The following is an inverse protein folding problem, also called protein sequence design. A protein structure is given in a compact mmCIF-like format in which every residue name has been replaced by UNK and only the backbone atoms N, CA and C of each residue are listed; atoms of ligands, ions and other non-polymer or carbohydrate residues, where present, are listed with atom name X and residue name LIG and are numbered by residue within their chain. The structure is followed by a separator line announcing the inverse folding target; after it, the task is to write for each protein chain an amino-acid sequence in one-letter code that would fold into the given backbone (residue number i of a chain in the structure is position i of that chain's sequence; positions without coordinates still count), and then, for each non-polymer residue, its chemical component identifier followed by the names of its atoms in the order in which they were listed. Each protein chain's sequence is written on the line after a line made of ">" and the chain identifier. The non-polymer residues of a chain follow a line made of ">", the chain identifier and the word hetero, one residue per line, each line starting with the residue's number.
data_IF_159900938587
#
_entry.id   IF_159900938587
#
_cell.length_a   1.000
_cell.length_b   1.000
_cell.length_c   1.000
_cell.angle_alpha   90.00
_cell.angle_beta   90.00
_cell.angle_gamma   90.00
#
_symmetry.space_group_name_H-M   'P 1'
#
loop_
_entity.id
_entity.type
_entity.pdbx_description
1 polymer ?
#
# COMPACT_ATOMS: atom_id res chain seq x y z
N UNK A 1 25.36 4.48 0.50
CA UNK A 1 23.69 2.96 -0.03
C UNK A 1 22.74 3.77 -0.03
N UNK A 2 22.14 3.25 -0.98
CA UNK A 2 20.40 3.82 -1.18
C UNK A 2 19.48 3.40 -0.28
N UNK A 3 19.02 4.28 0.83
CA UNK A 3 18.07 3.58 1.59
C UNK A 3 16.55 3.63 1.06
N UNK A 4 15.87 2.63 1.34
CA UNK A 4 14.75 1.86 1.26
C UNK A 4 13.82 1.80 2.12
N UNK A 5 12.73 2.33 2.06
CA UNK A 5 11.42 2.09 2.82
C UNK A 5 10.44 1.73 2.15
N UNK A 6 9.88 0.66 2.84
CA UNK A 6 8.23 -0.18 2.29
C UNK A 6 7.23 0.11 3.72
N UNK A 7 6.62 0.90 2.62
CA UNK A 7 5.31 1.43 3.55
C UNK A 7 4.13 0.82 3.14
N UNK A 8 3.21 0.22 4.34
CA UNK A 8 1.90 -0.73 3.61
C UNK A 8 0.87 0.06 4.65
N UNK A 9 -0.06 -0.09 3.85
CA UNK A 9 -1.65 -0.05 4.71
C UNK A 9 -2.57 -1.55 4.65
N UNK A 10 -2.51 -2.01 5.58
CA UNK A 10 -3.29 -3.49 5.82
C UNK A 10 -4.46 -3.75 6.74
N UNK A 11 -5.02 -4.25 6.07
CA UNK A 11 -6.36 -4.98 7.03
C UNK A 11 -6.53 -6.08 7.26
N UNK A 12 -6.52 -7.12 6.08
CA UNK A 12 -6.70 -8.50 6.46
C UNK A 12 -5.32 -8.80 6.37
N UNK A 13 -4.02 -8.34 6.00
CA UNK A 13 -2.99 -9.27 5.43
C UNK A 13 -2.26 -10.06 4.84
N UNK A 14 -2.84 -9.15 3.80
CA UNK A 14 -2.34 -9.62 2.10
C UNK A 14 -1.34 -8.36 1.58
N UNK A 15 -1.94 -7.15 1.91
CA UNK A 15 -0.69 -5.83 1.34
C UNK A 15 0.75 -6.24 2.14
N UNK A 16 0.45 -6.27 3.81
CA UNK A 16 1.29 -6.68 4.58
C UNK A 16 2.45 -7.79 4.04
N UNK A 17 1.70 -8.61 3.57
CA UNK A 17 2.64 -9.96 3.35
C UNK A 17 3.02 -9.38 1.93
N UNK A 18 2.63 -8.95 1.05
CA UNK A 18 3.47 -8.52 -0.17
C UNK A 18 4.24 -7.81 0.48
N UNK A 19 4.36 -6.51 1.10
CA UNK A 19 5.50 -5.47 1.48
C UNK A 19 6.65 -6.77 2.22
N UNK A 20 6.32 -7.97 2.94
CA UNK A 20 7.20 -8.65 3.88
C UNK A 20 8.04 -9.21 2.51
N UNK A 21 7.40 -9.50 1.46
CA UNK A 21 7.37 -10.35 0.55
C UNK A 21 8.75 -9.29 -0.07
N UNK A 22 8.84 -8.26 -0.14
CA UNK A 22 9.54 -7.09 -1.22
C UNK A 22 10.75 -6.80 0.16
N UNK A 23 10.80 -6.65 1.05
CA UNK A 23 11.18 -6.66 2.24
C UNK A 23 12.52 -7.22 2.04
N UNK A 24 12.06 -9.04 2.21
CA UNK A 24 12.78 -10.47 1.82
C UNK A 24 13.59 -10.13 0.86
N UNK A 25 13.25 -9.44 -0.02
CA UNK A 25 14.46 -9.53 -1.34
C UNK A 25 15.49 -8.10 -1.23
N UNK A 26 14.61 -7.10 -0.72
CA UNK A 26 15.53 -5.86 -0.76
C UNK A 26 15.90 -4.99 0.00
N UNK A 27 15.73 -5.65 1.17
CA UNK A 27 16.24 -5.56 2.51
C UNK A 27 15.11 -4.09 2.80
N UNK A 28 16.01 -2.82 3.61
CA UNK A 28 15.29 -1.37 3.73
C UNK A 28 14.25 -1.58 5.28
N UNK A 29 13.67 -0.85 5.49
CA UNK A 29 12.58 -0.13 6.79
C UNK A 29 11.53 -0.61 6.23
N UNK A 30 11.04 -1.52 7.17
CA UNK A 30 9.37 -2.01 7.05
C UNK A 30 8.31 -0.82 7.92
N UNK A 31 7.31 -0.49 7.86
CA UNK A 31 6.74 0.30 8.27
C UNK A 31 5.27 0.24 7.90
N UNK A 32 4.39 0.00 8.91
CA UNK A 32 2.78 -0.12 8.36
C UNK A 32 2.55 1.42 9.29
N UNK A 33 1.24 1.70 7.87
CA UNK A 33 0.68 3.11 8.38
C UNK A 33 -0.26 2.75 9.12
N UNK A 34 -0.70 3.22 10.06
CA UNK A 34 -1.58 3.18 10.99
C UNK A 34 -2.18 4.65 11.22
N UNK A 35 -3.48 4.80 11.67
CA UNK A 35 -4.87 5.89 11.69
C UNK A 35 -4.40 5.54 13.35
N UNK A 36 -4.65 7.17 13.61
CA UNK A 36 -4.73 7.31 14.91
C UNK A 36 -6.12 7.07 15.70
N UNK A 37 -6.92 7.10 15.01
CA UNK A 37 -8.49 6.49 15.52
C UNK A 37 -8.51 5.09 14.96
N UNK A 38 -9.02 4.51 16.18
CA UNK A 38 -8.96 2.89 15.44
C UNK A 38 -10.31 2.38 14.49
N UNK A 39 -9.84 1.68 13.88
CA UNK A 39 -10.80 1.65 12.59
C UNK A 39 -11.71 0.52 13.00
N UNK A 40 -12.82 0.25 12.79
CA UNK A 40 -13.92 -0.85 13.02
C UNK A 40 -13.77 -1.80 12.73
N UNK A 41 -13.44 -3.23 13.87
CA UNK A 41 -13.01 -4.65 13.12
C UNK A 41 -14.14 -5.23 12.60
N UNK A 42 -15.91 -4.30 12.33
CA UNK A 42 -17.03 -5.35 11.85
C UNK A 42 -16.30 -4.50 10.17
N UNK A 43 -16.80 -5.46 8.89
CA UNK A 43 -16.33 -5.66 8.04
C UNK A 43 -17.74 -4.32 7.37
N UNK A 44 -18.95 -4.22 7.86
CA UNK A 44 -19.81 -3.39 7.45
C UNK A 44 -19.53 -2.06 7.94
N UNK A 45 -19.39 -2.18 9.42
CA UNK A 45 -18.68 -0.85 10.05
C UNK A 45 -17.43 -0.11 8.92
N UNK A 46 -16.69 -0.87 8.44
CA UNK A 46 -15.69 -0.25 8.12
C UNK A 46 -16.32 0.46 6.46
N UNK A 47 -16.95 -0.44 5.26
CA UNK A 47 -17.37 -0.27 3.99
C UNK A 47 -18.16 0.91 4.34
N UNK A 48 -18.80 1.14 5.41
CA UNK A 48 -19.75 2.53 5.55
C UNK A 48 -18.91 3.82 5.79
N UNK A 49 -17.84 3.22 6.78
CA UNK A 49 -16.68 4.89 6.95
C UNK A 49 -15.82 4.65 6.15
N UNK A 50 -15.62 3.92 5.24
CA UNK A 50 -14.81 4.09 4.15
C UNK A 50 -15.38 5.46 3.26
N UNK A 51 -16.81 4.52 2.78
CA UNK A 51 -17.17 4.82 1.74
C UNK A 51 -17.46 6.56 2.17
N UNK A 52 -18.53 6.94 3.47
CA UNK A 52 -18.03 8.13 3.90
C UNK A 52 -16.73 9.19 3.88
N UNK A 53 -15.94 8.56 4.13
CA UNK A 53 -14.19 9.18 3.91
C UNK A 53 -14.08 9.40 2.57
N UNK A 54 -14.31 8.57 1.78
CA UNK A 54 -14.16 9.26 0.38
C UNK A 54 -15.30 10.13 -0.35
N UNK A 55 -16.10 10.07 0.05
CA UNK A 55 -17.52 11.01 -0.40
C UNK A 55 -16.39 12.00 0.16
N UNK A 56 -16.43 12.69 0.88
CA UNK A 56 -16.41 13.51 1.96
C UNK A 56 -14.93 14.08 1.94
N UNK A 57 -13.80 13.71 1.56
CA UNK A 57 -12.32 13.20 1.39
C UNK A 57 -11.90 14.11 3.05
N UNK A 58 -12.81 13.08 3.70
CA UNK A 58 -11.86 13.46 5.18
C UNK A 58 -10.48 12.23 5.00
N UNK A 59 -9.49 13.33 5.34
CA UNK A 59 -8.24 13.02 5.88
C UNK A 59 -8.24 12.50 7.04
N UNK A 60 -8.01 10.98 7.65
CA UNK A 60 -7.94 10.55 8.92
C UNK A 60 -6.87 10.65 9.18
N UNK A 61 -6.43 11.17 10.61
CA UNK A 61 -4.95 11.93 11.12
C UNK A 61 -4.62 10.44 11.45
N UNK A 62 -2.75 10.18 11.05
CA UNK A 62 -1.55 9.26 11.07
C UNK A 62 -0.82 9.33 12.13
N UNK A 63 -1.22 7.90 13.04
CA UNK A 63 -0.22 7.62 14.11
C UNK A 63 1.03 7.42 13.55
N UNK A 64 1.48 6.71 12.89
CA UNK A 64 2.74 6.54 12.24
C UNK A 64 3.49 7.51 11.58
N UNK A 65 4.73 7.43 12.44
CA UNK A 65 5.95 8.61 12.20
C UNK A 65 7.10 8.10 11.61
N UNK A 66 7.43 8.57 10.45
CA UNK A 66 8.91 7.87 9.85
C UNK A 66 9.39 9.40 9.97
N UNK A 67 10.62 8.58 10.60
CA UNK A 67 11.91 9.95 10.89
C UNK A 67 13.04 9.84 10.26
N UNK A 68 13.17 10.61 9.65
CA UNK A 68 14.13 10.99 8.94
C UNK A 68 14.05 11.01 6.99
N UNK A 69 12.42 10.89 6.76
CA UNK A 69 12.05 10.11 5.58
C UNK A 69 12.31 11.22 4.40
N UNK A 70 13.30 12.12 4.61
CA UNK A 70 14.34 12.80 3.33
C UNK A 70 15.70 11.65 3.01
N UNK A 71 15.84 10.64 3.77
CA UNK A 71 16.90 10.29 3.75
C UNK A 71 16.59 9.07 2.70
N UNK A 72 15.56 8.69 2.58
CA UNK A 72 14.93 7.24 1.35
C UNK A 72 15.06 7.87 0.22
N UNK A 73 15.43 7.11 -0.72
CA UNK A 73 15.49 7.61 -2.43
C UNK A 73 14.23 6.59 -2.59
N UNK A 74 14.24 5.32 -2.20
CA UNK A 74 13.51 4.06 -2.75
C UNK A 74 12.34 4.36 -1.67
N UNK A 75 11.54 4.19 -2.52
CA UNK A 75 9.86 3.71 -1.18
C UNK A 75 8.81 3.14 -1.99
N UNK A 76 8.47 2.05 -1.56
CA UNK A 76 7.55 1.13 -1.95
C UNK A 76 6.30 1.92 -1.19
N UNK A 77 5.53 1.35 -1.90
CA UNK A 77 4.03 2.27 -1.64
C UNK A 77 3.04 1.14 -1.58
N UNK A 78 2.92 0.11 -0.18
CA UNK A 78 1.84 -0.84 -0.44
C UNK A 78 0.36 -0.63 0.01
N UNK A 79 -0.87 -0.32 -1.19
CA UNK A 79 -2.33 -0.51 -0.89
C UNK A 79 -3.26 -1.07 -0.85
N UNK A 80 -4.65 -1.66 -0.12
CA UNK A 80 -5.09 -2.18 -0.80
C UNK A 80 -6.19 -1.58 -1.50
N UNK A 81 -6.89 -1.88 -2.10
CA UNK A 81 -8.04 -1.33 -2.83
C UNK A 81 -9.43 -1.26 -2.39
N UNK A 82 -9.81 -0.09 -1.91
CA UNK A 82 -10.83 0.30 -0.86
C UNK A 82 -12.12 0.59 -1.74
N UNK A 83 -13.60 0.78 -1.89
CA UNK A 83 -14.64 0.81 -3.00
C UNK A 83 -13.75 1.43 -4.29
N UNK A 84 -13.05 1.04 -5.18
CA UNK A 84 -12.33 1.33 -5.94
C UNK A 84 -11.58 2.27 -6.17
N UNK A 85 -11.03 2.66 -5.05
CA UNK A 85 -9.72 4.24 -4.40
C UNK A 85 -9.05 3.48 -3.31
N UNK A 86 -8.15 4.67 -3.09
CA UNK A 86 -7.56 4.55 -2.13
C UNK A 86 -8.10 4.65 -0.76
N UNK A 87 -7.65 3.77 0.43
CA UNK A 87 -8.18 4.42 1.47
C UNK A 87 -7.84 5.56 1.84
N UNK A 88 -8.56 6.79 2.44
CA UNK A 88 -8.14 8.09 2.73
C UNK A 88 -7.04 7.85 3.88
N UNK A 89 -7.04 6.94 4.64
CA UNK A 89 -5.38 6.95 5.41
C UNK A 89 -3.93 6.92 4.49
N UNK A 90 -4.18 6.26 3.27
CA UNK A 90 -3.14 6.32 2.45
C UNK A 90 -3.32 7.59 1.69
N UNK A 91 -4.26 8.39 1.47
CA UNK A 91 -3.93 9.71 0.88
C UNK A 91 -3.21 10.88 2.26
N UNK A 92 -3.42 10.57 3.32
CA UNK A 92 -3.43 11.20 4.44
C UNK A 92 -1.92 11.06 4.57
N UNK A 93 -1.37 9.86 4.48
CA UNK A 93 0.20 9.63 4.26
C UNK A 93 0.88 10.11 3.12
N UNK A 94 0.16 10.18 1.76
CA UNK A 94 0.58 10.90 0.88
C UNK A 94 1.08 12.19 0.68
N UNK A 95 0.00 13.00 1.54
CA UNK A 95 0.24 14.64 2.01
C UNK A 95 0.66 14.86 2.96
N UNK A 96 1.30 13.79 3.85
CA UNK A 96 2.19 14.42 4.85
C UNK A 96 3.89 14.39 5.05
N UNK A 97 4.34 13.48 3.75
CA UNK A 97 5.43 13.47 3.64
C UNK A 97 5.79 14.04 2.18
N UNK A 98 7.27 14.35 1.95
CA UNK A 98 7.90 15.27 0.79
C UNK A 98 8.89 14.21 -0.07
N UNK A 99 8.49 13.53 -1.27
CA UNK A 99 8.48 12.69 -2.23
C UNK A 99 9.50 13.10 -3.40
N UNK A 100 9.81 14.16 -3.37
CA UNK A 100 10.50 15.10 -4.28
C UNK A 100 11.85 13.88 -4.40
N UNK A 101 11.95 14.15 -5.74
CA UNK A 101 13.31 12.88 -5.83
C UNK A 101 13.56 11.81 -5.78
N UNK A 102 12.45 11.01 -5.44
CA UNK A 102 12.69 9.85 -5.23
C UNK A 102 12.04 9.02 -6.17
N UNK A 103 12.43 8.06 -5.88
CA UNK A 103 12.01 6.34 -6.92
C UNK A 103 10.80 6.05 -5.94
N UNK A 104 9.56 6.35 -6.54
CA UNK A 104 8.37 5.22 -6.06
C UNK A 104 8.16 4.09 -6.96
N UNK A 105 7.82 2.81 -6.14
CA UNK A 105 7.70 1.75 -6.57
C UNK A 105 6.35 1.26 -6.04
N UNK A 106 4.85 1.56 -6.46
CA UNK A 106 3.33 1.01 -5.60
C UNK A 106 3.25 -0.23 -6.20
N UNK A 107 2.38 -0.88 -5.16
CA UNK A 107 1.95 -2.13 -5.11
C UNK A 107 0.62 -2.07 -4.63
N UNK A 108 -0.25 -3.09 -4.28
CA UNK A 108 -1.62 -3.19 -4.43
C UNK A 108 -1.89 -4.64 -4.50
N UNK A 109 -2.83 -4.76 -3.72
CA UNK A 109 -3.90 -6.25 -3.25
C UNK A 109 -5.10 -5.42 -3.20
N UNK A 110 -6.30 -6.75 -3.78
CA UNK A 110 -7.52 -6.05 -4.20
C UNK A 110 -8.03 -7.37 -4.21
N UNK A 111 -9.78 -7.56 -4.27
CA UNK A 111 -10.22 -8.50 -4.23
C UNK A 111 -10.77 -9.45 -5.29
N UNK A 112 -9.81 -8.89 -5.91
CA UNK A 112 -10.32 -9.57 -7.57
C UNK A 112 -10.99 -8.64 -8.73
N UNK A 113 -11.23 -7.01 -7.94
CA UNK A 113 -11.79 -6.00 -9.25
C UNK A 113 -10.53 -5.33 -9.73
N UNK A 114 -9.30 -5.80 -9.38
CA UNK A 114 -8.38 -4.88 -9.87
C UNK A 114 -8.02 -3.83 -8.81
N UNK A 115 -6.73 -3.07 -8.97
CA UNK A 115 -6.52 -1.62 -8.80
C UNK A 115 -7.23 -0.12 -8.55
N UNK A 116 -8.67 -0.28 -9.07
CA UNK A 116 -9.26 0.99 -9.44
C UNK A 116 -8.73 2.36 -9.50
N UNK A 117 -8.88 3.00 -8.94
CA UNK A 117 -8.30 4.43 -8.96
C UNK A 117 -6.77 4.56 -8.02
N UNK A 118 -6.03 3.61 -7.08
CA UNK A 118 -5.36 3.85 -6.54
C UNK A 118 -3.90 4.18 -6.99
N UNK A 119 -3.92 3.85 -8.25
CA UNK A 119 -2.49 4.09 -8.59
C UNK A 119 -2.28 5.30 -9.23
N UNK A 120 -3.37 5.82 -9.84
CA UNK A 120 -3.41 7.21 -10.47
C UNK A 120 -3.44 8.22 -9.40
N UNK A 121 -4.26 7.59 -8.21
CA UNK A 121 -4.38 8.79 -7.28
C UNK A 121 -2.87 9.18 -6.11
N UNK A 122 -2.27 7.29 -6.11
CA UNK A 122 -0.92 7.72 -5.78
C UNK A 122 -0.13 8.68 -6.81
N UNK A 123 0.22 8.57 -7.48
CA UNK A 123 0.58 9.72 -8.67
C UNK A 123 0.22 11.13 -8.50
N UNK A 124 -1.09 11.61 -8.46
CA UNK A 124 -2.29 12.55 -8.31
C UNK A 124 -1.34 13.57 -7.55
N UNK A 125 -0.91 12.39 -6.32
CA UNK A 125 -0.80 13.37 -5.02
C UNK A 125 0.81 13.29 -4.82
N UNK A 126 1.78 12.78 -5.34
CA UNK A 126 3.01 12.76 -5.72
C UNK A 126 3.77 13.72 -6.38
N UNK A 127 4.37 14.81 -5.97
CA UNK A 127 4.82 15.74 -6.85
C UNK A 127 7.20 15.14 -7.38
N UNK A 128 7.23 15.63 -8.87
CA UNK A 128 8.33 15.73 -8.71
C UNK A 128 9.42 13.93 -8.32
N UNK A 129 8.82 13.29 -8.23
CA UNK A 129 9.22 11.70 -7.46
C UNK A 129 8.91 11.15 -9.54
N UNK A 130 10.23 10.18 -9.53
CA UNK A 130 9.86 8.94 -10.62
C UNK A 130 9.11 8.09 -9.92
N UNK A 131 8.03 7.41 -10.40
CA UNK A 131 6.90 6.57 -10.15
C UNK A 131 7.21 5.50 -11.39
N UNK A 132 7.44 4.15 -11.15
CA UNK A 132 7.18 2.92 -11.85
C UNK A 132 5.81 2.44 -11.75
N UNK A 133 5.77 1.36 -12.81
CA UNK A 133 4.90 0.86 -13.04
C UNK A 133 4.59 -0.08 -11.72
N UNK A 134 3.08 0.30 -11.62
CA UNK A 134 2.94 -1.07 -10.24
C UNK A 134 3.09 -2.68 -10.50
N UNK A 135 2.98 -3.13 -8.71
CA UNK A 135 2.61 -4.55 -9.19
C UNK A 135 0.83 -4.58 -8.03
N UNK A 136 0.73 -5.64 -8.81
CA UNK A 136 -0.75 -5.75 -7.78
C UNK A 136 -1.18 -7.41 -8.57
N UNK A 137 -1.84 -7.83 -7.13
CA UNK A 137 -2.12 -8.94 -7.09
C UNK A 137 -3.64 -9.51 -6.33
N UNK A 138 -4.49 -10.19 -6.47
CA UNK A 138 -5.52 -10.75 -5.68
C UNK A 138 -5.16 -11.15 -4.57
N UNK A 139 -5.74 -10.56 -3.26
CA UNK A 139 -5.57 -10.81 -2.09
C UNK A 139 -7.31 -11.38 -1.87
N UNK A 140 -7.91 -11.20 -0.37
CA UNK A 140 -9.16 -11.88 0.00
C UNK A 140 -10.11 -11.28 -0.67
N UNK A 141 -11.12 -11.51 -0.47
CA UNK A 141 -12.45 -11.23 -0.41
C UNK A 141 -13.72 -10.71 0.89
N UNK A 142 -13.18 -9.76 1.69
CA UNK A 142 -13.99 -9.96 3.08
C UNK A 142 -15.46 -9.77 3.11
N UNK A 143 -15.75 -9.89 2.11
CA UNK A 143 -17.86 -9.65 1.72
C UNK A 143 -17.67 -10.49 1.61
N UNK A 144 -16.87 -11.79 1.15
CA UNK A 144 -17.37 -13.42 1.48
C UNK A 144 -16.57 -13.97 2.64
N UNK A 145 -16.20 -13.68 3.49
CA UNK A 145 -15.21 -14.04 4.47
C UNK A 145 -14.17 -14.12 3.97
N UNK A 146 -13.64 -14.41 3.35
CA UNK A 146 -12.05 -14.71 2.54
C UNK A 146 -11.09 -13.58 2.88
N UNK A 147 -10.38 -13.80 4.13
CA UNK A 147 -10.01 -12.23 4.95
C UNK A 147 -8.32 -12.65 3.89
N UNK A 148 -6.98 -13.53 5.08
CA UNK A 148 -6.26 -13.72 4.22
C UNK A 148 -5.67 -14.60 3.33
N UNK A 149 -5.13 -14.69 2.11
CA UNK A 149 -5.21 -15.31 1.34
C UNK A 149 -3.76 -16.24 1.03
N UNK A 150 -2.87 -14.86 1.22
CA UNK A 150 -1.69 -14.90 0.38
C UNK A 150 -0.62 -15.79 1.40
N UNK A 151 -0.61 -16.98 0.58
CA UNK A 151 0.12 -18.21 2.02
C UNK A 151 0.40 -19.54 1.09
N UNK A 152 1.32 -20.62 1.65
CA UNK A 152 1.44 -21.87 0.69
C UNK A 152 1.86 -21.62 -0.63
N UNK A 153 1.25 -22.42 -1.47
CA UNK A 153 1.31 -22.09 -2.78
C UNK A 153 1.11 -21.24 -3.56
N UNK A 154 -0.54 -20.56 -3.36
CA UNK A 154 -1.10 -19.09 -3.45
C UNK A 154 0.60 -17.67 -3.86
N UNK A 155 1.14 -18.22 -2.46
CA UNK A 155 2.51 -17.40 -2.05
C UNK A 155 3.28 -17.02 -2.48
N UNK A 156 3.78 -18.52 -2.99
CA UNK A 156 4.82 -18.86 -3.70
C UNK A 156 4.51 -18.19 -5.47
N UNK A 157 3.59 -18.84 -5.76
CA UNK A 157 2.91 -18.18 -7.63
C UNK A 157 3.31 -16.19 -7.43
N UNK A 158 2.78 -15.68 -6.68
CA UNK A 158 3.12 -14.33 -6.23
C UNK A 158 4.52 -14.12 -6.17
N UNK A 159 5.49 -15.05 -5.18
CA UNK A 159 6.81 -14.67 -5.47
C UNK A 159 7.11 -14.53 -6.59
N UNK A 160 7.21 -15.30 -7.76
CA UNK A 160 7.43 -15.42 -8.84
C UNK A 160 7.73 -13.96 -9.63
N UNK A 161 6.27 -13.41 -9.57
CA UNK A 161 5.90 -12.60 -9.81
C UNK A 161 6.14 -11.29 -9.55
N UNK A 162 6.34 -11.10 -8.67
CA UNK A 162 7.12 -9.89 -7.72
C UNK A 162 8.03 -9.40 -8.00
N UNK A 163 9.48 -10.96 -8.05
CA UNK A 163 10.74 -10.98 -7.84
C UNK A 163 10.46 -10.48 -8.77
N UNK A 164 10.02 -10.88 -10.52
CA UNK A 164 10.37 -10.26 -11.94
C UNK A 164 10.01 -8.65 -11.53
N UNK A 165 8.98 -8.57 -11.22
CA UNK A 165 8.68 -6.71 -10.60
C UNK A 165 10.13 -5.59 -10.40
N UNK A 166 10.47 -6.92 -8.78
CA UNK A 166 11.45 -6.02 -8.71
C UNK A 166 13.01 -5.79 -9.58
N UNK A 167 13.55 -6.91 -9.84
CA UNK A 167 14.16 -6.74 -10.84
C UNK A 167 14.02 -6.13 -11.80
N UNK A 168 12.59 -5.46 -12.20
CA UNK A 168 12.71 -4.48 -13.30
C UNK A 168 12.40 -3.20 -13.14
N UNK A 169 12.61 -2.77 -12.15
CA UNK A 169 12.01 -1.37 -11.58
C UNK A 169 12.42 -0.98 -10.03
N UNK A 170 13.29 -1.82 -9.36
CA UNK A 170 14.34 -1.43 -8.07
C UNK A 170 15.72 -1.17 -8.91
N UNK A 171 16.49 -0.39 -8.68
CA UNK A 171 17.94 -0.40 -8.47
C UNK A 171 18.75 0.31 -7.80
#
# INVERSE_FOLDING_TARGET
>A
MTKTLIVFYSRSGNTKEVAELIQAMVGGDLIRIETRERRPTNYREEVAKNQLEQETHFLPEIATKIDNFDEYQNVFIGTPTWNMALPQAMVSFLKEYDFSGKVILPFNTNGGYGVGSTFNQIEANINDAKITPGFYTKGGEESKGILFTIKGSYRDSILVQLDKWVKQNYK
#
